data_IF_146196492962
#
_entry.id   IF_146196492962
#
_cell.length_a   1.000
_cell.length_b   1.000
_cell.length_c   1.000
_cell.angle_alpha   90.00
_cell.angle_beta   90.00
_cell.angle_gamma   90.00
#
_symmetry.space_group_name_H-M   'P 1'
#
loop_
_entity.id
_entity.type
_entity.pdbx_description
1 polymer ?
#
# COMPACT_ATOMS: atom_id res chain seq x y z
N UNK A 1 3.66 -24.95 -25.83
CA UNK A 1 4.91 -26.10 -25.26
C UNK A 1 5.02 -25.81 -23.35
N UNK A 2 5.90 -27.20 -23.25
CA UNK A 2 5.65 -27.81 -21.95
C UNK A 2 6.70 -26.49 -21.19
N UNK A 3 6.11 -25.92 -20.12
CA UNK A 3 7.36 -25.74 -19.09
C UNK A 3 8.02 -25.82 -17.70
N UNK A 4 9.10 -25.91 -17.88
CA UNK A 4 9.91 -26.65 -16.19
C UNK A 4 10.21 -25.95 -15.76
N UNK A 5 10.04 -25.73 -14.38
CA UNK A 5 10.99 -24.88 -13.68
C UNK A 5 12.04 -25.62 -12.48
N UNK A 6 13.14 -25.56 -12.46
CA UNK A 6 14.11 -26.06 -11.98
C UNK A 6 13.56 -25.32 -10.26
N UNK A 7 13.64 -26.41 -9.55
CA UNK A 7 13.08 -25.80 -7.95
C UNK A 7 14.33 -25.42 -7.07
N UNK A 8 15.66 -25.56 -7.52
CA UNK A 8 16.56 -24.91 -6.74
C UNK A 8 17.02 -23.62 -7.27
N UNK A 9 17.47 -23.44 -8.70
CA UNK A 9 17.63 -21.91 -9.03
C UNK A 9 16.67 -21.20 -10.36
N UNK A 10 15.71 -21.58 -10.25
CA UNK A 10 14.45 -20.87 -10.84
C UNK A 10 14.67 -21.01 -12.52
N UNK A 11 15.55 -21.49 -12.92
CA UNK A 11 15.25 -21.86 -14.64
C UNK A 11 14.64 -22.10 -15.03
N UNK A 12 13.87 -21.97 -16.43
CA UNK A 12 13.12 -22.27 -16.57
C UNK A 12 13.04 -22.66 -18.12
N UNK A 13 12.98 -24.26 -18.34
CA UNK A 13 13.29 -24.91 -19.76
C UNK A 13 11.70 -24.82 -20.18
N UNK A 14 11.96 -24.57 -21.62
CA UNK A 14 10.92 -25.06 -22.39
C UNK A 14 11.11 -25.97 -23.64
N UNK A 15 10.26 -26.89 -23.44
CA UNK A 15 10.59 -28.51 -23.78
C UNK A 15 9.29 -29.93 -24.02
N UNK A 16 8.88 -30.58 -24.22
CA UNK A 16 7.90 -31.79 -24.14
C UNK A 16 8.76 -32.42 -22.82
N UNK A 17 9.44 -32.42 -22.36
CA UNK A 17 10.34 -32.90 -21.10
C UNK A 17 11.30 -31.85 -20.39
N UNK A 18 11.77 -32.67 -19.31
CA UNK A 18 12.56 -31.46 -18.12
C UNK A 18 14.05 -31.74 -19.26
N UNK A 19 14.60 -31.06 -18.98
CA UNK A 19 16.29 -31.13 -19.25
C UNK A 19 16.57 -32.49 -17.95
N UNK A 20 17.80 -32.87 -19.07
CA UNK A 20 18.54 -33.72 -18.08
C UNK A 20 19.76 -33.35 -17.08
N UNK A 21 19.54 -32.04 -17.13
CA UNK A 21 20.57 -31.38 -16.28
C UNK A 21 20.12 -29.60 -16.54
N UNK A 22 20.09 -29.10 -15.00
CA UNK A 22 19.72 -27.68 -15.36
C UNK A 22 21.05 -26.84 -15.58
N UNK A 23 21.57 -25.94 -16.48
CA UNK A 23 22.48 -25.46 -17.29
C UNK A 23 23.27 -24.51 -16.16
N UNK A 24 22.32 -24.04 -14.94
CA UNK A 24 22.48 -23.46 -14.50
C UNK A 24 23.10 -23.88 -13.34
N UNK A 25 22.60 -24.48 -12.62
CA UNK A 25 23.18 -25.67 -11.19
C UNK A 25 23.28 -26.65 -11.27
N UNK A 26 23.49 -27.56 -12.38
CA UNK A 26 23.52 -28.77 -12.73
C UNK A 26 22.82 -29.74 -12.03
N UNK A 27 21.81 -29.78 -11.67
CA UNK A 27 20.79 -30.95 -10.84
C UNK A 27 19.72 -31.47 -12.08
N UNK A 28 19.47 -32.82 -11.71
CA UNK A 28 18.92 -33.83 -12.69
C UNK A 28 17.26 -32.99 -12.65
N UNK A 29 16.53 -33.94 -14.01
CA UNK A 29 15.62 -33.71 -14.00
C UNK A 29 14.29 -33.70 -12.78
N UNK A 30 14.94 -34.86 -11.93
CA UNK A 30 13.94 -34.95 -10.81
C UNK A 30 13.69 -33.58 -9.73
N UNK A 31 14.25 -32.19 -10.16
CA UNK A 31 14.31 -30.80 -9.63
C UNK A 31 13.35 -29.94 -10.38
N UNK A 32 13.34 -30.63 -11.72
CA UNK A 32 12.08 -29.24 -12.56
C UNK A 32 11.02 -30.31 -12.19
N UNK A 33 9.76 -29.09 -12.31
CA UNK A 33 8.11 -28.78 -11.95
C UNK A 33 7.73 -28.68 -13.34
N UNK A 34 6.63 -29.36 -13.92
CA UNK A 34 6.07 -28.48 -14.95
C UNK A 34 5.40 -27.43 -14.50
N UNK A 35 5.06 -26.10 -15.19
CA UNK A 35 4.33 -24.62 -14.92
C UNK A 35 3.88 -24.56 -15.88
N UNK A 36 2.72 -25.46 -15.45
CA UNK A 36 1.19 -25.38 -16.55
C UNK A 36 0.86 -23.95 -16.55
N UNK A 37 1.04 -23.71 -17.80
CA UNK A 37 0.83 -22.69 -18.86
C UNK A 37 -1.06 -22.24 -18.89
N UNK A 38 -2.00 -23.52 -18.18
CA UNK A 38 -3.52 -22.65 -18.70
C UNK A 38 -4.06 -22.83 -17.49
N UNK A 39 -3.89 -22.61 -16.31
CA UNK A 39 -4.70 -21.57 -15.49
C UNK A 39 -5.23 -20.17 -16.21
N UNK A 40 -6.53 -20.04 -17.15
CA UNK A 40 -7.49 -19.29 -17.37
C UNK A 40 -7.35 -18.03 -16.46
N UNK A 41 -7.14 -17.20 -16.74
CA UNK A 41 -6.95 -16.40 -15.54
C UNK A 41 -8.68 -15.95 -14.97
N UNK A 42 -8.08 -16.13 -13.65
CA UNK A 42 -8.97 -16.64 -12.10
C UNK A 42 -9.96 -15.15 -12.43
N UNK A 43 -11.17 -14.57 -13.24
CA UNK A 43 -11.90 -13.74 -13.09
C UNK A 43 -12.27 -13.78 -12.06
N UNK A 44 -12.10 -11.97 -11.26
CA UNK A 44 -12.63 -11.59 -9.62
C UNK A 44 -13.96 -10.68 -10.36
N UNK A 45 -14.78 -11.13 -9.64
CA UNK A 45 -16.16 -10.20 -9.56
C UNK A 45 -16.71 -9.72 -8.59
N UNK A 46 -17.06 -8.42 -8.77
CA UNK A 46 -17.42 -7.59 -7.25
C UNK A 46 -18.40 -7.27 -7.46
N UNK A 47 -19.12 -7.54 -6.05
CA UNK A 47 -20.85 -7.48 -5.63
C UNK A 47 -20.66 -5.67 -5.56
N UNK A 48 -21.41 -5.21 -6.55
CA UNK A 48 -21.76 -3.74 -6.45
C UNK A 48 -22.80 -2.82 -5.16
N UNK A 49 -22.88 -4.08 -4.20
CA UNK A 49 -23.82 -3.77 -3.15
C UNK A 49 -23.12 -3.65 -1.77
N UNK A 50 -22.23 -4.58 -1.60
CA UNK A 50 -21.38 -4.91 -0.15
C UNK A 50 -20.03 -5.34 -0.03
N UNK A 51 -19.54 -5.03 -2.07
CA UNK A 51 -18.17 -4.88 -2.19
C UNK A 51 -17.45 -6.03 -2.06
N UNK A 52 -18.14 -7.24 -2.11
CA UNK A 52 -17.44 -8.87 -1.64
C UNK A 52 -17.16 -9.34 -3.18
N UNK A 53 -15.74 -10.00 -3.36
CA UNK A 53 -14.74 -10.36 -4.32
C UNK A 53 -15.03 -11.74 -4.75
N UNK A 54 -15.65 -12.14 -5.42
CA UNK A 54 -15.41 -13.37 -5.61
C UNK A 54 -14.74 -13.84 -6.63
N UNK A 55 -13.88 -15.21 -6.62
CA UNK A 55 -12.90 -15.33 -7.67
C UNK A 55 -13.60 -16.82 -8.32
N UNK A 56 -13.69 -16.32 -9.90
CA UNK A 56 -14.36 -17.32 -10.88
C UNK A 56 -14.54 -17.21 -11.90
N UNK A 57 -14.92 -18.22 -12.85
CA UNK A 57 -14.91 -18.05 -14.45
C UNK A 57 -16.29 -17.11 -14.08
N UNK A 58 -17.07 -17.25 -13.67
CA UNK A 58 -18.24 -16.53 -13.53
C UNK A 58 -18.82 -15.92 -12.59
N UNK A 59 -19.65 -14.57 -12.22
CA UNK A 59 -20.17 -14.60 -10.87
C UNK A 59 -20.92 -15.86 -10.15
N UNK A 60 -21.12 -15.17 -8.79
CA UNK A 60 -21.66 -16.36 -8.38
C UNK A 60 -23.16 -16.22 -8.55
N UNK A 61 -23.83 -16.98 -7.91
CA UNK A 61 -25.51 -17.22 -7.91
C UNK A 61 -26.05 -16.67 -7.12
N UNK A 62 -25.53 -16.47 -6.07
CA UNK A 62 -26.00 -15.79 -4.80
C UNK A 62 -24.52 -15.06 -4.32
N UNK A 63 -24.44 -13.46 -3.69
CA UNK A 63 -23.49 -13.09 -2.95
C UNK A 63 -23.58 -13.63 -1.39
N UNK A 64 -22.26 -14.60 -1.28
CA UNK A 64 -22.36 -15.18 0.31
C UNK A 64 -22.51 -13.94 1.53
N UNK A 65 -22.58 -12.81 1.07
CA UNK A 65 -22.35 -11.69 2.05
C UNK A 65 -23.60 -10.59 2.17
N UNK A 66 -24.34 -10.60 0.87
CA UNK A 66 -25.83 -9.55 0.85
C UNK A 66 -26.77 -10.30 0.31
N UNK A 67 -26.63 -11.68 -0.48
CA UNK A 67 -27.47 -12.30 -0.90
C UNK A 67 -28.38 -12.35 -2.13
N UNK A 68 -27.66 -10.74 -2.75
CA UNK A 68 -27.86 -10.54 -3.95
C UNK A 68 -27.22 -11.52 -5.05
N UNK A 69 -27.85 -10.99 -6.56
CA UNK A 69 -27.86 -12.22 -7.43
C UNK A 69 -26.97 -11.73 -8.30
N UNK A 70 -26.24 -12.57 -9.50
CA UNK A 70 -24.99 -12.10 -10.22
C UNK A 70 -25.33 -11.06 -11.12
N UNK A 71 -26.57 -10.66 -11.39
CA UNK A 71 -26.52 -9.22 -11.88
C UNK A 71 -25.88 -7.71 -11.26
N UNK A 72 -25.99 -8.20 -10.08
CA UNK A 72 -25.39 -7.56 -9.33
C UNK A 72 -23.12 -7.58 -8.92
N UNK A 73 -23.13 -8.31 -9.62
CA UNK A 73 -21.84 -8.33 -9.58
C UNK A 73 -21.10 -7.82 -10.56
N UNK A 74 -19.84 -6.74 -11.20
CA UNK A 74 -19.42 -6.26 -12.09
C UNK A 74 -17.88 -7.33 -12.37
N UNK A 75 -17.38 -7.89 -13.28
CA UNK A 75 -15.95 -7.88 -13.48
C UNK A 75 -14.97 -6.94 -12.96
N UNK A 76 -14.09 -7.35 -12.18
CA UNK A 76 -13.37 -6.57 -11.55
C UNK A 76 -12.19 -6.77 -12.51
N UNK A 77 -12.21 -5.69 -14.01
CA UNK A 77 -10.72 -5.70 -14.57
C UNK A 77 -9.67 -5.71 -13.43
N UNK A 78 -8.77 -6.11 -13.40
CA UNK A 78 -7.67 -6.14 -12.82
C UNK A 78 -7.23 -5.19 -13.61
N UNK A 79 -7.18 -3.42 -13.54
CA UNK A 79 -6.38 -2.87 -13.84
C UNK A 79 -5.34 -3.58 -14.79
N UNK A 80 -5.33 -4.20 -16.00
CA UNK A 80 -4.35 -4.75 -16.82
C UNK A 80 -3.40 -3.32 -16.88
N UNK A 81 -2.63 -3.72 -15.99
CA UNK A 81 -1.43 -2.71 -16.11
C UNK A 81 -0.85 -3.50 -16.98
N UNK A 82 -1.29 -2.96 -18.61
CA UNK A 82 -1.44 -3.22 -19.59
C UNK A 82 -0.20 -4.42 -20.13
N UNK A 83 -0.42 -5.87 -20.85
CA UNK A 83 0.65 -6.61 -20.96
C UNK A 83 2.11 -6.46 -20.87
N UNK A 84 2.61 -5.86 -19.45
CA UNK A 84 3.51 -5.40 -19.49
C UNK A 84 4.16 -6.36 -18.55
N UNK A 85 4.85 -6.98 -19.29
CA UNK A 85 6.30 -7.97 -19.13
C UNK A 85 7.07 -7.49 -17.23
N UNK A 86 7.12 -8.58 -16.47
CA UNK A 86 7.66 -8.37 -15.18
C UNK A 86 9.18 -7.38 -15.27
N UNK A 87 10.03 -8.04 -16.28
CA UNK A 87 10.97 -7.12 -16.50
C UNK A 87 11.01 -5.44 -17.10
N UNK A 88 9.75 -5.18 -17.61
CA UNK A 88 9.62 -3.81 -17.81
C UNK A 88 8.76 -3.11 -16.64
N UNK A 89 8.25 -3.72 -16.02
CA UNK A 89 7.29 -3.06 -14.59
C UNK A 89 8.41 -2.94 -13.76
N UNK A 90 9.04 -3.68 -13.46
CA UNK A 90 10.42 -3.54 -12.39
C UNK A 90 11.70 -2.25 -13.44
N UNK A 91 11.87 -2.00 -14.40
CA UNK A 91 12.70 -1.32 -15.10
C UNK A 91 12.10 0.10 -14.88
N UNK A 92 10.48 0.44 -15.32
CA UNK A 92 9.55 1.33 -14.88
C UNK A 92 9.67 2.15 -13.43
N UNK A 93 8.97 0.85 -12.37
CA UNK A 93 9.45 1.23 -10.92
C UNK A 93 10.50 1.33 -10.89
N UNK A 94 11.47 1.14 -11.28
CA UNK A 94 13.13 1.83 -11.00
C UNK A 94 12.99 3.61 -11.27
N UNK A 95 12.66 3.89 -12.20
CA UNK A 95 12.47 5.27 -13.03
C UNK A 95 11.86 6.16 -11.89
N UNK A 96 10.50 5.52 -11.55
CA UNK A 96 9.96 5.93 -10.27
C UNK A 96 10.76 7.14 -8.82
N UNK A 97 11.93 5.84 -8.97
CA UNK A 97 12.77 6.05 -7.92
C UNK A 97 13.80 8.02 -8.27
N UNK A 98 13.21 8.21 -9.37
CA UNK A 98 14.05 9.57 -9.96
C UNK A 98 13.05 10.52 -8.81
N UNK A 99 11.60 9.98 -8.56
CA UNK A 99 10.94 10.91 -8.17
C UNK A 99 11.14 11.82 -6.93
N UNK A 100 11.49 12.63 -6.27
CA UNK A 100 11.29 13.40 -5.17
C UNK A 100 10.14 12.82 -4.03
N UNK A 101 10.38 12.21 -2.71
CA UNK A 101 9.47 11.89 -1.94
C UNK A 101 9.79 12.23 -0.75
N UNK A 102 9.15 12.96 0.48
CA UNK A 102 9.82 13.29 1.71
C UNK A 102 8.99 11.78 2.51
N UNK A 103 9.58 11.90 3.84
CA UNK A 103 8.67 10.83 4.37
C UNK A 103 8.07 10.99 5.77
N UNK A 104 6.74 10.69 5.94
CA UNK A 104 5.93 11.28 6.62
C UNK A 104 4.88 9.98 7.79
N UNK A 105 5.37 10.37 9.02
CA UNK A 105 4.23 9.36 9.67
C UNK A 105 2.32 9.96 9.59
N UNK A 106 1.61 9.52 8.98
CA UNK A 106 0.47 9.67 8.47
C UNK A 106 -0.75 8.74 9.79
N UNK A 107 -1.58 9.43 10.56
CA UNK A 107 -2.00 8.79 11.97
C UNK A 107 -3.77 9.18 11.83
N UNK A 108 -4.11 8.82 12.51
CA UNK A 108 -5.69 8.93 12.44
C UNK A 108 -6.13 8.24 13.76
N UNK A 109 -7.16 8.29 14.18
CA UNK A 109 -8.20 7.83 15.09
C UNK A 109 -9.45 6.96 15.04
N UNK A 110 -10.25 6.26 15.59
CA UNK A 110 -11.22 5.74 15.88
C UNK A 110 -12.07 5.20 17.41
N UNK A 111 -12.96 6.33 18.01
CA UNK A 111 -12.86 6.91 19.00
C UNK A 111 -11.75 7.23 19.96
N UNK A 112 -11.23 6.52 21.24
CA UNK A 112 -9.61 6.48 21.66
C UNK A 112 -8.65 5.63 21.10
N UNK A 113 -8.92 4.67 19.99
CA UNK A 113 -7.91 4.02 19.67
C UNK A 113 -7.45 4.95 18.42
N UNK A 114 -6.21 4.89 18.52
CA UNK A 114 -4.79 5.86 17.96
C UNK A 114 -4.39 4.83 17.10
N UNK A 115 -3.96 5.21 15.66
CA UNK A 115 -3.00 4.17 14.61
C UNK A 115 -2.26 5.19 13.99
N UNK A 116 -1.01 4.60 13.51
CA UNK A 116 -0.25 5.34 12.19
C UNK A 116 0.37 4.43 11.87
N UNK A 117 0.89 5.10 10.48
CA UNK A 117 1.60 4.50 9.32
C UNK A 117 2.76 5.69 8.45
N UNK A 118 4.16 4.62 8.70
CA UNK A 118 4.66 5.09 7.43
C UNK A 118 4.34 5.63 5.58
N UNK A 119 4.28 6.60 5.29
CA UNK A 119 3.99 7.35 4.01
C UNK A 119 4.87 8.15 3.17
N UNK A 120 5.16 7.87 2.35
CA UNK A 120 5.86 8.56 0.86
C UNK A 120 5.22 9.67 0.41
N UNK A 121 3.75 9.18 -0.09
CA UNK A 121 2.75 9.46 -0.78
C UNK A 121 2.26 11.08 -0.50
N UNK A 122 2.55 11.60 0.91
CA UNK A 122 1.42 12.82 0.88
C UNK A 122 2.28 14.14 0.26
N UNK A 123 1.19 14.69 -0.10
CA UNK A 123 1.34 15.82 -1.06
C UNK A 123 0.72 16.97 -1.05
N UNK A 124 1.31 18.50 -1.15
CA UNK A 124 0.23 19.63 -1.16
C UNK A 124 -0.52 19.52 -2.61
N UNK A 125 -1.72 19.82 -2.64
CA UNK A 125 -2.08 19.36 -3.93
C UNK A 125 -2.94 21.32 -4.42
N UNK A 126 -3.27 21.75 -3.50
CA UNK A 126 -3.97 23.42 -3.18
C UNK A 126 -3.55 24.11 -2.50
N UNK A 127 -3.08 25.51 -2.43
CA UNK A 127 -3.09 26.44 -1.44
C UNK A 127 -4.14 27.54 -1.38
N UNK A 128 -5.27 27.79 -2.13
CA UNK A 128 -6.59 28.36 -2.17
C UNK A 128 -7.61 27.00 -2.59
N UNK A 129 -8.37 26.85 -1.28
CA UNK A 129 -8.04 26.71 -0.09
C UNK A 129 -6.91 25.37 0.33
N UNK A 130 -5.72 25.56 1.06
CA UNK A 130 -4.85 24.75 1.17
C UNK A 130 -5.39 23.38 1.42
N UNK A 131 -4.71 22.62 0.80
CA UNK A 131 -4.95 21.03 0.73
C UNK A 131 -3.78 20.34 0.82
N UNK A 132 -3.88 18.96 0.86
CA UNK A 132 -3.30 17.72 0.95
C UNK A 132 -3.97 16.49 0.45
N UNK A 133 -2.76 15.33 -0.21
CA UNK A 133 -3.47 14.29 -0.37
C UNK A 133 -2.39 13.16 -0.22
N UNK A 134 -3.07 12.18 0.57
CA UNK A 134 -2.29 10.63 0.50
C UNK A 134 -3.01 9.55 0.24
N UNK A 135 -1.47 9.02 -0.34
CA UNK A 135 -2.19 7.29 -0.63
C UNK A 135 -1.68 6.09 0.19
N UNK A 136 -2.80 5.88 0.66
CA UNK A 136 -2.69 4.39 1.36
C UNK A 136 -3.21 2.96 1.10
N UNK A 137 -2.59 2.06 1.21
CA UNK A 137 -3.02 0.58 0.82
C UNK A 137 -4.28 0.50 1.61
N UNK A 138 -5.22 -0.20 1.45
CA UNK A 138 -6.71 -0.54 1.50
C UNK A 138 -6.04 -1.88 2.79
N UNK A 139 -5.85 -2.48 3.05
CA UNK A 139 -5.11 -3.49 3.52
C UNK A 139 -4.36 -2.86 5.01
N UNK A 140 -4.14 -1.78 5.43
CA UNK A 140 -3.68 -0.74 6.72
C UNK A 140 -4.90 -0.55 7.71
N UNK A 141 -3.96 -0.15 8.58
CA UNK A 141 -5.42 0.03 9.93
C UNK A 141 -5.28 1.45 9.90
N UNK A 142 -4.67 2.00 9.41
CA UNK A 142 -4.59 3.99 9.44
C UNK A 142 -5.56 4.27 8.41
N UNK A 143 -5.63 3.05 7.34
CA UNK A 143 -6.21 3.95 6.20
C UNK A 143 -7.86 3.22 6.39
N UNK A 144 -8.44 2.00 7.37
CA UNK A 144 -9.50 2.04 7.80
C UNK A 144 -9.82 2.81 8.76
N UNK A 145 -8.91 3.34 9.49
CA UNK A 145 -9.48 4.69 10.37
C UNK A 145 -10.07 5.89 9.89
N UNK A 146 -9.10 6.18 9.00
CA UNK A 146 -8.78 7.68 8.02
C UNK A 146 -10.29 7.56 7.50
N UNK A 147 -10.76 6.37 6.88
CA UNK A 147 -12.38 6.07 6.04
C UNK A 147 -12.97 6.10 7.26
N UNK A 148 -13.34 5.69 8.14
CA UNK A 148 -14.17 5.68 8.93
C UNK A 148 -14.36 7.36 9.97
N UNK A 149 -13.26 8.01 10.12
CA UNK A 149 -13.09 9.30 11.24
C UNK A 149 -13.31 10.36 9.89
N UNK A 150 -12.90 10.16 9.11
CA UNK A 150 -12.48 11.44 7.95
C UNK A 150 -11.61 12.29 8.74
N UNK A 151 -10.84 12.21 9.07
CA UNK A 151 -9.18 12.80 9.75
C UNK A 151 -8.19 12.10 9.79
N UNK A 152 -6.99 13.24 8.96
CA UNK A 152 -5.82 12.32 9.63
C UNK A 152 -4.74 13.55 10.36
N UNK A 153 -3.84 13.04 10.42
CA UNK A 153 -2.65 13.68 11.01
C UNK A 153 -1.54 13.41 9.86
N UNK A 154 -0.70 14.42 9.65
CA UNK A 154 0.59 14.13 8.76
C UNK A 154 2.26 14.59 10.12
N UNK A 155 2.62 13.82 10.39
CA UNK A 155 3.90 13.98 10.75
C UNK A 155 5.10 14.04 9.82
N UNK A 156 6.06 15.47 9.77
CA UNK A 156 7.17 15.22 8.90
C UNK A 156 7.93 14.70 9.26
N UNK A 157 8.65 14.06 8.59
CA UNK A 157 10.04 13.06 9.57
C UNK A 157 11.70 14.03 9.17
N UNK A 158 11.90 14.29 10.05
CA UNK A 158 13.28 14.86 9.87
C UNK A 158 14.84 13.88 9.95
N UNK A 159 15.49 14.01 9.36
CA UNK A 159 16.62 12.84 9.15
C UNK A 159 17.13 12.39 10.20
N UNK A 160 16.72 12.58 11.60
CA UNK A 160 16.97 11.96 12.37
C UNK A 160 16.01 11.14 13.42
N UNK A 161 14.65 11.17 12.53
CA UNK A 161 13.81 10.31 12.64
C UNK A 161 13.89 8.85 12.09
N UNK A 162 15.30 7.91 12.11
CA UNK A 162 15.37 7.04 11.77
C UNK A 162 14.46 5.45 12.16
N UNK A 163 14.26 5.93 13.57
CA UNK A 163 13.86 4.97 14.66
C UNK A 163 12.15 5.06 13.84
N UNK A 164 11.45 6.05 14.22
CA UNK A 164 10.40 5.97 13.18
C UNK A 164 9.82 5.44 12.13
N UNK A 165 11.03 5.79 11.43
CA UNK A 165 10.60 4.90 9.69
C UNK A 165 10.95 3.65 10.06
N UNK A 166 11.41 2.62 11.02
CA UNK A 166 11.43 1.36 11.24
C UNK A 166 10.33 1.22 12.07
N UNK A 167 9.48 1.98 13.10
CA UNK A 167 8.53 1.82 14.48
C UNK A 167 7.04 1.69 13.42
N UNK A 168 7.09 2.69 12.30
CA UNK A 168 5.41 3.04 11.72
C UNK A 168 5.91 2.48 10.20
N UNK A 169 6.82 1.96 9.78
CA UNK A 169 6.91 1.32 8.61
C UNK A 169 6.70 -0.31 8.48
N UNK A 170 7.33 -1.25 9.67
CA UNK A 170 7.77 -2.01 9.74
C UNK A 170 6.74 -3.02 10.38
N UNK A 171 5.75 -2.81 11.00
CA UNK A 171 5.11 -3.44 11.95
C UNK A 171 3.58 -3.13 11.56
N UNK A 172 2.22 -3.93 11.64
CA UNK A 172 0.73 -3.95 11.57
C UNK A 172 0.47 -3.30 12.80
N UNK A 173 -0.48 -2.39 12.02
CA UNK A 173 -1.75 -1.92 13.73
C UNK A 173 -2.98 -2.43 13.98
N UNK A 174 -2.88 -3.41 13.06
CA UNK A 174 -3.78 -4.97 13.35
C UNK A 174 -3.24 -5.53 14.41
N UNK A 175 -2.09 -5.97 15.06
CA UNK A 175 -1.82 -6.43 15.95
C UNK A 175 -0.77 -5.85 16.29
N UNK A 176 -0.13 -4.80 16.41
CA UNK A 176 0.52 -3.92 17.14
C UNK A 176 0.03 -2.48 18.08
N UNK A 177 0.17 -1.97 19.40
CA UNK A 177 -0.63 -0.69 19.46
C UNK A 177 1.01 -0.08 19.47
N UNK A 178 0.50 0.56 18.07
CA UNK A 178 2.09 1.55 17.76
C UNK A 178 2.17 3.04 18.33
N UNK A 179 0.98 2.98 19.51
CA UNK A 179 1.33 4.03 20.17
C UNK A 179 2.16 3.93 21.49
N UNK A 180 2.22 2.78 21.86
CA UNK A 180 2.52 2.30 23.15
C UNK A 180 4.19 3.01 23.06
N UNK A 181 4.61 3.75 24.45
CA UNK A 181 5.97 4.53 24.54
C UNK A 181 6.15 5.42 23.30
N UNK A 182 5.18 5.79 22.45
CA UNK A 182 5.70 6.99 21.57
C UNK A 182 4.96 8.20 22.53
N UNK A 183 5.76 9.18 22.43
CA UNK A 183 5.52 10.68 22.65
C UNK A 183 4.45 11.64 22.16
N UNK A 184 3.83 11.95 21.86
CA UNK A 184 2.68 12.45 20.85
C UNK A 184 2.22 13.99 21.19
N UNK A 185 1.57 14.64 20.40
CA UNK A 185 0.32 15.40 21.04
C UNK A 185 -0.84 15.40 20.45
N UNK A 186 -1.93 16.05 21.16
CA UNK A 186 -2.97 15.44 20.03
C UNK A 186 -3.60 16.81 19.39
N UNK A 187 -4.06 16.72 18.40
CA UNK A 187 -3.98 17.41 17.49
C UNK A 187 -5.60 18.37 17.59
N UNK A 188 -5.50 19.85 17.67
CA UNK A 188 -6.78 20.89 18.51
C UNK A 188 -7.53 20.40 17.73
N UNK A 189 -7.58 20.17 16.40
CA UNK A 189 -9.00 20.43 14.98
C UNK A 189 -9.29 18.65 15.32
N UNK A 190 -8.57 17.70 14.86
CA UNK A 190 -8.95 16.98 14.66
C UNK A 190 -8.94 15.30 15.60
N UNK A 191 -8.30 15.53 16.63
CA UNK A 191 -8.07 14.50 17.55
C UNK A 191 -6.81 13.55 17.19
N UNK A 192 -6.25 13.88 16.19
CA UNK A 192 -5.29 13.15 15.37
C UNK A 192 -3.92 12.96 16.35
N UNK A 193 -3.03 12.07 16.73
CA UNK A 193 -2.05 12.12 16.84
C UNK A 193 -0.40 12.78 15.80
N UNK A 194 0.06 13.84 16.86
CA UNK A 194 1.28 14.71 15.92
C UNK A 194 2.53 14.09 16.82
N UNK A 195 3.06 13.43 16.27
CA UNK A 195 4.30 12.55 16.59
C UNK A 195 5.51 13.81 17.22
N UNK A 196 6.03 13.51 18.27
CA UNK A 196 6.56 14.61 18.76
C UNK A 196 8.28 14.42 18.22
N UNK A 197 9.27 15.23 17.86
CA UNK A 197 10.67 15.17 17.65
C UNK A 197 10.71 15.42 16.03
N UNK A 198 9.41 15.16 15.28
CA UNK A 198 8.79 15.30 14.00
C UNK A 198 9.39 17.08 13.72
N UNK A 199 9.48 17.64 11.83
CA UNK A 199 9.63 18.91 11.81
C UNK A 199 8.57 19.76 12.58
N UNK A 200 6.86 19.53 11.67
CA UNK A 200 6.18 19.93 11.83
C UNK A 200 4.79 18.67 11.87
N UNK A 201 3.75 19.12 12.52
CA UNK A 201 2.08 18.07 12.37
C UNK A 201 1.44 18.95 11.96
N UNK A 202 0.44 18.78 10.83
CA UNK A 202 -0.19 19.31 10.14
C UNK A 202 -2.03 18.05 10.58
N UNK A 203 -2.79 18.76 10.88
CA UNK A 203 -4.53 18.30 11.07
C UNK A 203 -4.82 18.33 9.83
N UNK A 204 -5.74 17.30 9.01
CA UNK A 204 -6.39 17.26 7.83
C UNK A 204 -7.93 16.78 8.00
N UNK A 205 -8.96 17.56 7.43
CA UNK A 205 -10.16 16.67 6.95
C UNK A 205 -10.31 16.18 5.78
N UNK A 206 -10.90 14.79 5.32
CA UNK A 206 -10.94 14.03 4.40
C UNK A 206 -12.20 14.84 3.71
N UNK A 207 -11.96 15.83 2.70
CA UNK A 207 -13.08 15.98 1.82
C UNK A 207 -13.44 14.88 0.74
N UNK A 208 -12.87 14.12 0.15
CA UNK A 208 -12.62 13.16 -0.74
C UNK A 208 -11.77 12.03 -0.78
N UNK A 209 -12.06 10.51 -1.30
CA UNK A 209 -11.52 9.38 -1.15
C UNK A 209 -11.87 9.09 -2.41
N UNK A 210 -10.79 8.90 -3.36
CA UNK A 210 -10.79 7.80 -4.51
C UNK A 210 -10.48 6.75 -4.10
N UNK A 211 -10.75 5.75 -5.11
CA UNK A 211 -10.78 4.22 -5.01
C UNK A 211 -9.61 4.09 -6.12
N UNK A 212 -8.32 3.51 -5.66
CA UNK A 212 -7.27 3.27 -6.66
C UNK A 212 -7.16 1.96 -6.77
N UNK A 213 -8.09 1.02 -6.85
CA UNK A 213 -8.54 -0.56 -6.64
C UNK A 213 -7.33 -1.30 -5.23
N UNK A 214 -6.04 -1.41 -5.15
CA UNK A 214 -5.17 -1.87 -3.78
C UNK A 214 -4.92 -0.42 -2.92
N UNK A 215 -5.27 0.94 -3.15
CA UNK A 215 -4.98 1.70 -2.20
C UNK A 215 -6.67 3.03 -2.57
N UNK A 216 -6.68 3.78 -1.51
CA UNK A 216 -7.46 4.42 -1.19
C UNK A 216 -6.50 6.19 -1.21
N UNK A 217 -6.96 7.03 -2.61
CA UNK A 217 -6.28 8.59 -2.40
C UNK A 217 -7.33 9.34 -1.53
N UNK A 218 -6.89 9.46 -0.30
CA UNK A 218 -7.21 10.73 0.56
C UNK A 218 -6.86 11.88 -0.30
N UNK A 219 -8.34 12.86 -0.25
CA UNK A 219 -7.79 14.68 -0.59
C UNK A 219 -8.51 15.04 0.69
N UNK A 220 -7.48 15.75 1.69
CA UNK A 220 -7.98 16.62 2.92
C UNK A 220 -7.45 18.31 2.94
N UNK A 221 -8.76 18.92 3.49
CA UNK A 221 -8.35 20.25 3.61
C UNK A 221 -7.60 20.61 4.58
N UNK A 222 -6.60 21.17 4.89
CA UNK A 222 -5.94 21.62 6.06
C UNK A 222 -6.10 22.66 7.21
N UNK A 223 -6.94 21.93 8.16
CA UNK A 223 -7.24 22.78 9.34
C UNK A 223 -6.63 23.29 10.75
N UNK A 224 -5.51 22.36 10.71
CA UNK A 224 -5.30 22.79 11.71
C UNK A 224 -2.99 22.41 11.44
N UNK A 225 -2.62 22.82 12.88
CA UNK A 225 -0.92 22.03 12.88
C UNK A 225 -0.20 22.87 13.51
N UNK A 226 0.94 22.39 13.51
CA UNK A 226 2.05 23.01 14.59
C UNK A 226 3.41 22.89 14.20
N UNK A 227 4.80 23.34 14.69
CA UNK A 227 5.93 22.97 14.52
C UNK A 227 6.47 22.23 15.78
N UNK A 228 6.69 21.24 15.11
CA UNK A 228 7.61 20.17 16.26
C UNK A 228 9.12 20.62 16.79
N UNK A 229 10.16 19.69 16.30
CA UNK A 229 11.24 19.89 16.31
C UNK A 229 11.86 20.71 15.64
N UNK A 230 11.62 20.59 14.11
CA UNK A 230 12.20 21.54 13.34
C UNK A 230 13.62 20.03 12.70
N UNK A 231 14.22 20.97 11.67
CA UNK A 231 15.06 20.41 10.99
C UNK A 231 15.07 19.42 9.55
N UNK A 232 15.98 19.31 9.11
CA UNK A 232 16.42 18.54 7.65
C UNK A 232 14.91 17.80 7.54
N UNK A 233 14.67 18.58 6.55
CA UNK A 233 13.23 16.88 6.09
C UNK A 233 13.98 14.98 5.51
N UNK A 234 13.13 14.74 5.63
CA UNK A 234 13.87 13.19 5.46
C UNK A 234 13.28 12.62 4.37
N UNK A 235 14.18 12.92 2.99
CA UNK A 235 13.87 12.23 1.51
C UNK A 235 13.96 10.92 1.73
N UNK A 236 12.83 10.07 1.01
CA UNK A 236 13.12 8.86 0.88
C UNK A 236 14.61 8.43 0.32
N UNK A 237 15.00 9.51 -0.98
CA UNK A 237 16.27 8.90 -1.01
C UNK A 237 17.37 9.59 -0.38
N UNK A 238 17.04 10.08 0.94
CA UNK A 238 18.05 10.16 1.78
C UNK A 238 17.89 8.78 3.00
N UNK A 239 16.74 8.29 3.07
CA UNK A 239 16.97 7.48 3.62
C UNK A 239 16.81 6.21 3.43
N UNK A 240 17.04 5.79 2.16
CA UNK A 240 17.55 4.94 1.03
C UNK A 240 18.79 4.76 1.20
N UNK A 241 19.70 5.64 1.43
CA UNK A 241 21.18 5.96 1.68
C UNK A 241 21.94 5.88 3.11
N UNK A 242 21.40 5.98 3.83
CA UNK A 242 21.60 6.01 5.31
C UNK A 242 20.99 4.83 6.33
N UNK A 243 20.13 4.24 5.48
CA UNK A 243 19.62 2.93 6.39
C UNK A 243 20.78 2.03 6.48
#
# INVERSE_FOLDING_TARGET
MKKWKCTVCGYIHEGPNPPDKCPICGVGPEKFVLIEDDAAPVKKWRCTVCGYIHEGPTPPDKCPVCGVGPEKFVLVEEDNAGDMSPAEKERLQGLMFGCSYGLYVISSKDGDKLNAMLSNSFLQITDTPLRGSVCLNKAGRTCEMIQKSKVFGVSILNQNNHEMVKHFGFQSGHTVDKFKNISYVTGAKTGCPGILGTINFLELEVEQIVDLGTHFLFIGKVVGGDTMAGGEPMTYAYYRKTR
#
